data_IF_519567189948
#
_entry.id   IF_519567189948
#
_cell.length_a   1.000
_cell.length_b   1.000
_cell.length_c   1.000
_cell.angle_alpha   90.00
_cell.angle_beta   90.00
_cell.angle_gamma   90.00
#
_symmetry.space_group_name_H-M   'P 1'
#
loop_
_entity.id
_entity.type
_entity.pdbx_description
1 polymer ?
#
# COMPACT_ATOMS: atom_id res chain seq x y z
N UNK A 1 -7.92 9.88 7.21
CA UNK A 1 -7.43 8.43 6.38
C UNK A 1 -6.95 9.01 5.39
N UNK A 2 -6.00 8.38 4.83
CA UNK A 2 -4.86 8.37 3.40
C UNK A 2 -5.36 7.90 2.51
N UNK A 3 -5.55 8.35 1.41
CA UNK A 3 -6.27 7.28 0.30
C UNK A 3 -4.80 7.31 -0.84
N UNK A 4 -3.86 6.61 -1.46
CA UNK A 4 -2.53 6.09 -2.22
C UNK A 4 -3.34 5.85 -3.44
N UNK A 5 -3.15 6.47 -5.00
CA UNK A 5 -3.62 5.75 -5.61
C UNK A 5 -2.24 4.71 -6.30
N UNK A 6 -2.47 4.09 -6.90
CA UNK A 6 -0.89 3.04 -8.03
C UNK A 6 -1.81 2.74 -9.38
N UNK A 7 -1.07 2.58 -10.09
CA UNK A 7 -1.43 1.74 -11.42
C UNK A 7 -2.01 0.81 -11.24
N UNK A 8 -1.86 -0.44 -10.11
CA UNK A 8 -2.25 -1.55 -9.97
C UNK A 8 -3.39 -1.31 -8.86
N UNK A 9 -3.91 -0.34 -8.52
CA UNK A 9 -5.40 -0.04 -7.42
C UNK A 9 -4.95 1.34 -6.73
N UNK A 10 -6.05 1.35 -5.65
CA UNK A 10 -5.77 2.28 -4.77
C UNK A 10 -5.83 1.51 -2.78
N UNK A 11 -5.29 2.32 -1.84
CA UNK A 11 -5.20 1.88 -0.75
C UNK A 11 -5.59 3.08 0.13
N UNK A 12 -6.62 3.06 1.22
CA UNK A 12 -6.91 3.91 1.90
C UNK A 12 -5.81 3.26 2.71
N UNK A 13 -5.63 4.16 4.05
CA UNK A 13 -4.50 3.47 5.67
C UNK A 13 -4.93 4.59 6.51
N UNK A 14 -4.78 4.46 7.60
CA UNK A 14 -5.14 5.47 8.73
C UNK A 14 -3.87 5.45 9.80
N UNK A 15 -3.08 6.86 9.82
CA UNK A 15 -2.07 6.87 10.58
C UNK A 15 -2.57 7.23 12.15
N UNK A 16 -1.75 6.27 12.92
CA UNK A 16 -2.01 6.31 14.08
C UNK A 16 -0.56 7.13 14.93
N UNK A 17 -0.65 7.24 16.47
CA UNK A 17 0.26 7.42 16.89
C UNK A 17 1.20 6.55 17.60
N UNK A 18 0.99 5.22 17.13
CA UNK A 18 1.71 4.01 17.18
C UNK A 18 1.99 3.27 15.75
N UNK A 19 1.34 3.02 14.98
CA UNK A 19 1.08 2.15 13.81
C UNK A 19 0.16 3.00 12.66
N UNK A 20 0.17 1.70 11.48
CA UNK A 20 -0.85 2.09 10.17
C UNK A 20 -1.50 1.33 10.41
N UNK A 21 -2.78 1.61 10.02
CA UNK A 21 -3.88 0.62 10.17
C UNK A 21 -4.03 0.55 8.29
N UNK A 22 -4.35 -0.44 7.78
CA UNK A 22 -4.98 -0.82 6.73
C UNK A 22 -6.97 -0.36 6.83
N UNK A 23 -7.47 1.08 5.98
CA UNK A 23 -8.64 0.80 5.57
C UNK A 23 -9.12 0.07 4.31
N UNK A 24 -8.78 0.09 3.50
CA UNK A 24 -9.14 -0.50 2.34
C UNK A 24 -7.74 -0.63 1.16
N UNK A 25 -8.18 -1.44 0.72
CA UNK A 25 -6.80 -1.89 -0.62
C UNK A 25 -7.87 -2.27 -1.80
N UNK A 26 -8.48 -1.75 -3.02
CA UNK A 26 -8.75 -1.95 -3.85
C UNK A 26 -8.14 -2.30 -5.05
N UNK A 27 -7.98 -3.49 -5.77
CA UNK A 27 -7.64 -3.71 -6.95
C UNK A 27 -7.75 -2.67 -8.04
N UNK A 28 -6.85 -2.89 -8.91
CA UNK A 28 -7.57 -2.21 -10.55
C UNK A 28 -8.14 -3.36 -11.04
N UNK A 29 -8.86 -4.09 -12.10
CA UNK A 29 -9.01 -5.15 -13.08
C UNK A 29 -7.82 -6.12 -13.44
N UNK A 30 -8.00 -6.98 -13.19
CA UNK A 30 -6.46 -8.26 -13.07
C UNK A 30 -5.54 -8.04 -12.43
N UNK A 31 -5.44 -7.17 -11.22
CA UNK A 31 -4.48 -7.12 -10.31
C UNK A 31 -5.31 -7.86 -8.98
N UNK A 32 -3.91 -8.71 -8.75
CA UNK A 32 -4.53 -9.33 -7.52
C UNK A 32 -3.89 -8.79 -5.88
N UNK A 33 -4.41 -8.18 -4.68
CA UNK A 33 -4.36 -7.91 -3.53
C UNK A 33 -3.38 -8.64 -2.79
N UNK A 34 -1.95 -8.56 -2.13
CA UNK A 34 -1.48 -8.86 -1.09
C UNK A 34 -0.95 -7.68 0.12
N UNK A 35 -0.97 -8.01 1.44
CA UNK A 35 -1.04 -7.08 2.26
C UNK A 35 0.32 -7.66 3.50
N UNK A 36 1.16 -6.90 4.31
CA UNK A 36 2.53 -7.23 4.70
C UNK A 36 2.58 -5.65 6.07
N UNK A 37 2.68 -6.80 6.90
CA UNK A 37 2.64 -5.66 7.81
C UNK A 37 3.56 -6.46 9.04
N UNK A 38 4.88 -6.39 8.62
CA UNK A 38 5.98 -7.10 9.49
C UNK A 38 6.39 -6.49 11.24
N UNK A 39 5.72 -4.84 10.75
CA UNK A 39 6.00 -4.32 12.41
C UNK A 39 4.51 -3.23 12.62
N UNK A 40 4.22 -3.25 13.54
CA UNK A 40 3.02 -1.91 13.58
C UNK A 40 2.86 -0.37 13.13
N UNK A 41 4.45 -0.27 12.53
CA UNK A 41 4.58 1.51 12.43
C UNK A 41 4.62 1.03 10.35
N UNK A 42 4.84 0.10 9.85
CA UNK A 42 4.73 0.08 8.34
C UNK A 42 4.04 -1.36 7.74
N UNK A 43 3.16 -0.64 6.53
CA UNK A 43 2.22 -1.51 6.35
C UNK A 43 3.02 -1.45 4.78
N UNK A 44 3.10 -2.86 4.23
CA UNK A 44 2.82 -2.93 2.93
C UNK A 44 1.63 -3.17 1.71
N UNK A 45 1.28 -2.62 1.11
CA UNK A 45 0.34 -3.33 -0.20
C UNK A 45 0.71 -3.60 -1.02
N UNK A 46 0.54 -4.80 -1.89
CA UNK A 46 1.17 -4.99 -3.40
C UNK A 46 0.23 -4.97 -4.09
N UNK A 47 -0.48 -4.44 -5.25
CA UNK A 47 -1.01 -5.16 -6.47
C UNK A 47 -0.03 -5.38 -7.53
N UNK A 48 -0.43 -6.90 -7.79
CA UNK A 48 0.25 -7.73 -8.81
C UNK A 48 -0.62 -7.99 -10.04
N UNK A 49 -0.30 -8.13 -11.01
CA UNK A 49 -0.84 -8.96 -12.29
C UNK A 49 0.17 -9.50 -13.34
N UNK A 50 -0.22 -10.44 -14.63
CA UNK A 50 1.06 -10.80 -15.21
C UNK A 50 2.36 -9.57 -15.55
N UNK A 51 2.16 -8.05 -15.59
CA UNK A 51 3.13 -7.41 -16.39
C UNK A 51 3.33 -6.70 -15.51
N UNK A 52 2.51 -6.44 -14.29
CA UNK A 52 2.58 -5.15 -13.48
C UNK A 52 2.78 -5.35 -12.20
N UNK A 53 3.59 -4.52 -10.45
CA UNK A 53 3.84 -4.56 -10.13
C UNK A 53 3.45 -2.90 -9.48
N UNK A 54 2.63 -2.92 -8.80
CA UNK A 54 2.56 -1.63 -7.89
C UNK A 54 3.13 -2.26 -6.28
N UNK A 55 3.71 -1.76 -5.60
CA UNK A 55 4.07 -1.72 -3.85
C UNK A 55 4.25 -0.08 -3.42
N UNK A 56 3.07 0.04 -3.07
CA UNK A 56 2.60 1.03 -2.08
C UNK A 56 2.90 0.61 -0.16
N UNK A 57 4.17 1.39 0.44
CA UNK A 57 4.35 1.15 2.05
C UNK A 57 4.08 2.30 2.59
N UNK A 58 3.22 2.36 3.05
CA UNK A 58 2.63 3.35 4.09
C UNK A 58 3.56 3.15 5.70
N UNK A 59 4.17 4.12 6.30
CA UNK A 59 4.95 4.25 7.31
C UNK A 59 4.59 5.29 8.03
N UNK A 60 5.02 5.10 9.51
CA UNK A 60 5.13 6.43 10.97
C UNK A 60 6.06 7.14 10.67
N UNK A 61 7.13 5.91 10.40
CA UNK A 61 8.38 6.11 10.96
C UNK A 61 9.16 6.75 9.87
N UNK A 62 10.05 8.01 9.62
CA UNK A 62 9.99 9.32 10.69
C UNK A 62 9.12 10.10 10.84
N UNK A 63 8.43 10.11 9.52
CA UNK A 63 6.81 10.93 9.86
C UNK A 63 5.46 10.19 9.16
N UNK A 64 4.71 10.23 9.39
CA UNK A 64 3.43 9.65 8.17
C UNK A 64 3.95 9.92 7.15
N UNK A 65 3.96 8.91 6.25
CA UNK A 65 4.09 8.73 4.59
C UNK A 65 3.49 7.74 3.98
N UNK A 66 3.43 8.05 2.42
CA UNK A 66 3.42 6.62 1.98
C UNK A 66 4.09 7.00 0.51
N UNK A 67 4.66 5.89 0.14
CA UNK A 67 5.56 5.57 -1.09
C UNK A 67 5.10 4.56 -2.29
N UNK A 68 4.99 5.12 -3.41
CA UNK A 68 4.37 4.19 -4.25
C UNK A 68 5.64 3.75 -5.39
N UNK A 69 6.26 2.72 -5.31
CA UNK A 69 6.95 2.07 -6.36
C UNK A 69 6.23 0.59 -7.31
N UNK A 70 6.33 1.01 -8.79
CA UNK A 70 5.79 0.69 -9.56
C UNK A 70 6.67 0.07 -10.39
N UNK A 71 6.69 -1.37 -10.71
CA UNK A 71 7.37 -2.29 -11.68
C UNK A 71 6.74 -3.08 -12.91
N UNK A 72 6.95 -3.42 -13.71
CA UNK A 72 7.11 -3.97 -14.93
C UNK A 72 7.94 -5.19 -15.27
N UNK A 73 7.19 -6.76 -16.10
CA UNK A 73 8.26 -7.52 -16.45
C UNK A 73 8.21 -7.94 -17.99
#
# INVERSE_FOLDING_TARGET
>A
MHTVPSQGGKVTVRYGSRGVCLISAVPGLGFRTTTSQASDDTLTVTFSNDGHRSEITATITPSAKASVRESSF
#
